data_IF_578682755018
#
_entry.id   IF_578682755018
#
_cell.length_a   1.000
_cell.length_b   1.000
_cell.length_c   1.000
_cell.angle_alpha   90.00
_cell.angle_beta   90.00
_cell.angle_gamma   90.00
#
_symmetry.space_group_name_H-M   'P 1'
#
loop_
_entity.id
_entity.type
_entity.pdbx_description
1 polymer ?
#
# COMPACT_ATOMS: atom_id res chain seq x y z
N UNK A 1 15.06 -19.53 15.20
CA UNK A 1 15.91 -18.99 13.85
C UNK A 1 15.29 -17.82 12.97
N UNK A 2 15.70 -17.04 12.62
CA UNK A 2 15.68 -15.81 12.10
C UNK A 2 15.29 -16.26 10.43
N UNK A 3 14.11 -15.51 10.05
CA UNK A 3 13.27 -15.91 9.12
C UNK A 3 12.83 -14.37 8.30
N UNK A 4 13.26 -14.77 6.70
CA UNK A 4 12.16 -13.36 6.31
C UNK A 4 10.87 -13.61 5.48
N UNK A 5 9.59 -13.42 5.75
CA UNK A 5 8.19 -13.41 4.95
C UNK A 5 8.17 -12.56 4.49
N UNK A 6 8.04 -12.71 3.22
CA UNK A 6 7.11 -12.05 1.96
C UNK A 6 5.77 -12.28 2.09
N UNK A 7 5.08 -11.47 2.14
CA UNK A 7 3.16 -11.78 1.37
C UNK A 7 3.15 -10.46 0.56
N UNK A 8 2.49 -11.58 -0.60
CA UNK A 8 2.01 -9.97 -1.42
C UNK A 8 0.54 -10.63 -1.62
N UNK A 9 -0.56 -10.08 -1.65
CA UNK A 9 -1.42 -9.82 -1.49
C UNK A 9 -2.07 -9.23 -3.03
N UNK A 10 -2.77 -9.93 -3.94
CA UNK A 10 -3.54 -9.29 -5.30
C UNK A 10 -4.23 -8.24 -4.60
N UNK A 11 -5.29 -8.45 -4.05
CA UNK A 11 -5.92 -7.45 -3.84
C UNK A 11 -5.44 -6.24 -2.72
N UNK A 12 -6.17 -5.61 -2.83
CA UNK A 12 -7.37 -4.30 -3.67
C UNK A 12 -7.19 -4.33 -5.29
N UNK A 13 -6.16 -4.96 -5.81
CA UNK A 13 -6.00 -4.39 -7.20
C UNK A 13 -7.41 -5.00 -7.99
N UNK A 14 -7.39 -4.27 -9.08
CA UNK A 14 -8.68 -4.56 -10.17
C UNK A 14 -8.36 -6.03 -10.82
N UNK A 15 -9.30 -6.72 -11.03
CA UNK A 15 -10.84 -6.14 -10.94
C UNK A 15 -11.19 -6.60 -9.57
N UNK A 16 -12.48 -4.80 -9.04
CA UNK A 16 -12.69 -4.85 -7.56
C UNK A 16 -14.07 -6.24 -7.36
N UNK A 17 -13.80 -7.22 -7.67
CA UNK A 17 -14.56 -8.64 -7.41
C UNK A 17 -14.33 -8.89 -5.74
N UNK A 18 -15.62 -9.07 -5.10
CA UNK A 18 -15.22 -9.22 -3.56
C UNK A 18 -16.85 -10.22 -3.06
N UNK A 19 -17.31 -11.29 -2.33
CA UNK A 19 -18.19 -11.67 -1.89
C UNK A 19 -19.24 -10.68 -1.94
N UNK A 20 -20.39 -11.10 -2.19
CA UNK A 20 -21.26 -9.77 -1.91
C UNK A 20 -21.63 -9.34 -1.05
N UNK A 21 -21.67 -9.51 0.54
CA UNK A 21 -21.66 -8.86 1.77
C UNK A 21 -20.76 -8.15 1.69
N UNK A 22 -19.31 -8.05 1.40
CA UNK A 22 -19.12 -6.88 1.65
C UNK A 22 -18.93 -6.03 0.43
N UNK A 23 -19.59 -6.10 -1.00
CA UNK A 23 -20.41 -4.99 -1.62
C UNK A 23 -21.87 -4.25 -0.94
N UNK A 24 -22.23 -5.18 -0.09
CA UNK A 24 -23.85 -5.09 0.54
C UNK A 24 -23.76 -3.51 1.60
N UNK A 25 -22.29 -3.51 2.08
CA UNK A 25 -21.67 -2.53 3.05
C UNK A 25 -21.64 -1.46 2.45
N UNK A 26 -21.65 -1.14 1.70
CA UNK A 26 -21.43 0.61 0.17
C UNK A 26 -22.53 0.65 -0.03
N UNK A 27 -22.97 -0.17 -0.88
CA UNK A 27 -24.29 0.03 -2.01
C UNK A 27 -25.19 -0.81 -2.16
N UNK A 28 -26.43 -0.59 -1.91
CA UNK A 28 -27.61 -1.43 -1.80
C UNK A 28 -28.53 -1.45 -2.43
N UNK A 29 -29.36 -2.45 -2.85
CA UNK A 29 -30.34 -2.43 -3.39
C UNK A 29 -31.05 -1.48 -4.14
N UNK A 30 -31.06 -1.03 -5.33
CA UNK A 30 -31.59 0.15 -6.01
C UNK A 30 -30.47 1.26 -6.08
N UNK A 31 -29.68 1.05 -5.13
CA UNK A 31 -28.55 2.57 -5.54
C UNK A 31 -27.42 2.47 -7.05
N UNK A 32 -27.82 1.49 -7.93
CA UNK A 32 -27.02 1.22 -9.14
C UNK A 32 -27.87 0.27 -9.96
N UNK A 33 -28.21 0.83 -10.89
CA UNK A 33 -29.22 0.03 -11.80
C UNK A 33 -28.80 -0.22 -13.06
N UNK A 34 -27.39 0.39 -13.74
CA UNK A 34 -26.31 0.37 -14.48
C UNK A 34 -25.64 -1.12 -14.76
N UNK A 35 -24.87 -0.86 -15.83
CA UNK A 35 -24.20 -2.22 -15.67
C UNK A 35 -23.03 -3.10 -14.51
N UNK A 36 -23.08 -3.43 -14.38
CA UNK A 36 -21.91 -4.28 -13.54
C UNK A 36 -20.88 -4.39 -14.26
N UNK A 37 -20.00 -4.19 -13.64
CA UNK A 37 -18.17 -3.89 -13.87
C UNK A 37 -17.47 -3.81 -12.69
N UNK A 38 -16.12 -4.69 -12.60
CA UNK A 38 -15.48 -4.76 -11.72
C UNK A 38 -13.88 -3.84 -12.40
N UNK A 39 -13.69 -3.63 -13.31
CA UNK A 39 -12.29 -3.27 -13.79
C UNK A 39 -12.68 -2.02 -14.84
N UNK A 40 -11.99 -0.87 -14.78
CA UNK A 40 -12.32 -0.15 -15.72
C UNK A 40 -10.91 0.29 -17.05
N UNK A 41 -11.05 0.94 -17.54
CA UNK A 41 -10.32 1.04 -18.61
C UNK A 41 -9.02 2.38 -17.97
N UNK A 42 -8.04 1.70 -18.50
CA UNK A 42 -6.61 2.73 -17.95
C UNK A 42 -6.93 4.02 -19.12
N UNK A 43 -7.65 4.99 -18.74
CA UNK A 43 -7.82 6.19 -19.52
C UNK A 43 -8.60 7.35 -18.88
N UNK A 44 -8.74 8.87 -19.78
CA UNK A 44 -9.57 9.29 -18.97
C UNK A 44 -10.98 8.72 -19.09
N UNK A 45 -11.73 9.30 -17.34
CA UNK A 45 -12.62 8.90 -16.83
C UNK A 45 -13.70 8.91 -18.11
N UNK A 46 -14.28 8.29 -18.36
CA UNK A 46 -15.70 8.06 -19.39
C UNK A 46 -16.84 7.48 -19.13
N UNK A 47 -16.61 7.70 -17.54
CA UNK A 47 -17.82 6.93 -17.23
C UNK A 47 -18.69 8.26 -16.31
N UNK A 48 -19.99 8.10 -16.74
CA UNK A 48 -20.64 8.85 -15.53
C UNK A 48 -20.45 9.06 -14.14
N UNK A 49 -21.15 9.71 -13.91
CA UNK A 49 -21.19 9.83 -11.92
C UNK A 49 -21.84 8.76 -11.61
N UNK A 50 -22.90 7.88 -11.56
CA UNK A 50 -22.96 7.13 -10.97
C UNK A 50 -22.35 5.32 -11.44
N UNK A 51 -21.73 4.69 -12.39
CA UNK A 51 -21.27 4.28 -12.66
C UNK A 51 -19.46 4.15 -12.24
N UNK A 52 -19.14 5.89 -11.53
CA UNK A 52 -17.94 6.17 -11.34
C UNK A 52 -18.20 5.83 -9.71
N UNK A 53 -19.19 6.27 -9.00
CA UNK A 53 -19.45 6.04 -7.87
C UNK A 53 -19.61 4.32 -7.82
N UNK A 54 -20.21 3.61 -8.28
CA UNK A 54 -20.45 2.34 -8.10
C UNK A 54 -19.37 1.30 -8.54
N UNK A 55 -18.23 1.93 -9.21
CA UNK A 55 -16.37 1.44 -9.06
C UNK A 55 -16.30 1.92 -7.63
N UNK A 56 -16.47 2.88 -6.90
CA UNK A 56 -15.85 3.77 -5.89
C UNK A 56 -16.30 2.43 -4.58
N UNK A 57 -17.54 2.13 -4.82
CA UNK A 57 -17.75 1.20 -3.91
C UNK A 57 -17.51 -0.24 -3.80
N UNK A 58 -17.22 -0.69 -4.87
CA UNK A 58 -16.50 -2.27 -4.85
C UNK A 58 -15.14 -1.61 -4.45
N UNK A 59 -14.56 -1.02 -5.10
CA UNK A 59 -13.00 -1.00 -4.43
C UNK A 59 -13.19 -0.82 -2.90
N UNK A 60 -14.25 0.13 -2.56
CA UNK A 60 -13.90 -0.06 -1.05
C UNK A 60 -14.72 -1.61 0.08
N UNK A 61 -14.98 -2.36 -1.16
CA UNK A 61 -15.62 -3.12 -0.35
C UNK A 61 -14.29 -4.28 -0.51
N UNK A 62 -13.52 -4.20 -1.47
CA UNK A 62 -12.30 -5.48 -1.68
C UNK A 62 -11.70 -4.33 -0.68
N UNK A 63 -10.98 -3.30 -0.57
CA UNK A 63 -10.28 -3.13 0.48
C UNK A 63 -10.96 -2.96 1.77
N UNK A 64 -12.10 -3.65 2.17
CA UNK A 64 -12.81 -3.97 3.49
C UNK A 64 -12.29 -5.76 4.25
N UNK A 65 -12.64 -6.27 2.63
CA UNK A 65 -12.24 -7.32 2.79
C UNK A 65 -10.73 -7.84 2.94
N UNK A 66 -9.58 -6.76 2.09
CA UNK A 66 -8.22 -7.00 2.37
C UNK A 66 -7.86 -6.69 3.65
N UNK A 67 -8.42 -5.55 4.33
CA UNK A 67 -8.46 -4.85 5.60
C UNK A 67 -8.27 -5.81 6.85
N UNK A 68 -9.60 -7.04 6.37
CA UNK A 68 -9.96 -7.69 7.28
C UNK A 68 -9.14 -8.94 7.41
N UNK A 69 -8.66 -9.79 6.15
CA UNK A 69 -7.52 -10.57 5.89
C UNK A 69 -6.16 -9.92 6.92
N UNK A 70 -5.93 -8.74 6.42
CA UNK A 70 -4.62 -8.29 7.53
C UNK A 70 -4.58 -8.13 8.64
N UNK A 71 -6.20 -7.81 9.34
CA UNK A 71 -6.25 -7.72 10.28
C UNK A 71 -5.96 -9.68 11.52
N UNK A 72 -6.75 -10.63 10.25
CA UNK A 72 -6.48 -11.76 10.80
C UNK A 72 -5.04 -12.57 10.84
N UNK A 73 -3.42 -11.94 10.09
CA UNK A 73 -2.05 -11.51 10.83
C UNK A 73 -1.86 -11.21 11.52
N UNK A 74 -2.05 -10.19 11.80
CA UNK A 74 -2.36 -8.57 13.00
C UNK A 74 -2.36 -10.03 14.07
N UNK A 75 -3.75 -10.64 14.47
CA UNK A 75 -4.41 -11.42 15.56
C UNK A 75 -3.12 -12.67 15.47
N UNK A 76 -2.93 -12.82 14.56
CA UNK A 76 -1.33 -14.22 14.75
C UNK A 76 -0.12 -13.76 15.24
N UNK A 77 0.44 -12.31 14.94
CA UNK A 77 0.79 -11.89 15.50
C UNK A 77 1.28 -11.58 17.57
N UNK A 78 -0.10 -11.53 17.79
CA UNK A 78 -0.58 -10.91 18.52
C UNK A 78 -0.70 -12.61 19.36
N UNK A 79 -1.05 -13.02 19.05
CA UNK A 79 -1.14 -14.68 19.68
C UNK A 79 -0.23 -15.31 19.63
N UNK A 80 0.95 -15.18 19.41
CA UNK A 80 2.22 -15.48 19.27
C UNK A 80 3.21 -14.46 20.42
N UNK A 81 2.95 -13.60 20.38
CA UNK A 81 3.54 -12.10 21.08
C UNK A 81 4.99 -11.77 19.69
N UNK A 82 4.33 -11.79 18.56
CA UNK A 82 5.84 -11.93 17.52
C UNK A 82 6.30 -10.40 17.71
N UNK A 83 5.24 -9.34 18.08
CA UNK A 83 5.99 -7.98 17.95
C UNK A 83 7.10 -7.71 18.92
N UNK A 84 7.80 -8.80 19.54
CA UNK A 84 8.90 -8.67 20.63
C UNK A 84 10.01 -8.90 20.21
N UNK A 85 9.88 -9.65 18.65
CA UNK A 85 10.96 -9.74 17.56
C UNK A 85 10.74 -9.75 16.52
N UNK A 86 9.94 -9.56 16.00
CA UNK A 86 9.55 -9.37 14.66
C UNK A 86 9.21 -7.76 14.10
N UNK A 87 10.12 -7.33 12.91
CA UNK A 87 9.89 -5.82 12.31
C UNK A 87 8.56 -6.65 11.20
N UNK A 88 7.68 -5.61 11.27
CA UNK A 88 6.10 -5.78 9.85
C UNK A 88 6.54 -4.28 9.48
N UNK A 89 6.53 -4.96 8.06
CA UNK A 89 6.58 -3.43 7.19
C UNK A 89 5.25 -3.94 6.36
N UNK A 90 4.32 -2.93 6.02
CA UNK A 90 3.07 -3.05 5.36
C UNK A 90 3.02 -1.33 4.15
N UNK A 91 3.21 -1.76 2.99
CA UNK A 91 2.77 -0.89 2.04
C UNK A 91 2.46 -1.72 0.85
N UNK A 92 2.37 -0.58 -0.62
CA UNK A 92 1.82 -1.02 -1.35
C UNK A 92 2.95 -0.34 -2.68
N UNK A 93 2.95 -1.20 -4.05
CA UNK A 93 3.55 -0.46 -4.87
C UNK A 93 3.05 0.70 -5.45
N UNK A 94 1.93 1.18 -5.77
CA UNK A 94 1.85 2.48 -5.92
C UNK A 94 0.14 2.48 -5.80
N UNK A 95 -0.98 3.51 -5.51
CA UNK A 95 -2.13 3.94 -5.83
C UNK A 95 -2.94 3.60 -7.21
N UNK A 96 -4.36 4.53 -6.76
CA UNK A 96 -4.97 4.03 -8.55
C UNK A 96 -6.19 5.30 -8.31
N UNK A 97 -6.55 5.51 -9.72
CA UNK A 97 -7.62 6.86 -9.41
C UNK A 97 -8.94 6.53 -10.07
N UNK A 98 -10.01 6.72 -9.54
CA UNK A 98 -10.95 6.37 -9.21
C UNK A 98 -12.07 7.39 -9.99
N UNK A 99 -12.00 8.26 -10.94
CA UNK A 99 -12.32 9.17 -11.20
C UNK A 99 -11.76 10.37 -10.86
N UNK A 100 -10.63 11.15 -9.77
CA UNK A 100 -10.00 12.16 -9.35
C UNK A 100 -9.30 12.46 -10.86
N UNK A 101 -9.21 13.80 -10.86
CA UNK A 101 -8.84 14.68 -11.56
C UNK A 101 -9.03 14.34 -13.35
N UNK A 102 -10.44 13.57 -13.69
CA UNK A 102 -10.58 13.23 -14.77
C UNK A 102 -10.13 11.67 -15.38
N UNK A 103 -9.52 10.68 -14.25
CA UNK A 103 -8.69 9.94 -14.83
C UNK A 103 -9.38 8.48 -13.67
N UNK A 104 -9.12 7.43 -15.26
CA UNK A 104 -9.44 6.22 -14.23
C UNK A 104 -7.85 5.24 -14.28
N UNK A 105 -7.74 4.32 -13.22
CA UNK A 105 -6.75 3.55 -12.74
C UNK A 105 -5.30 4.47 -12.78
N UNK A 106 -4.18 3.89 -13.58
CA UNK A 106 -3.17 4.25 -13.08
C UNK A 106 -2.00 4.05 -14.95
N UNK A 107 -0.75 4.56 -14.69
CA UNK A 107 -0.04 4.17 -15.66
C UNK A 107 -0.57 5.24 -17.07
N UNK A 108 -1.26 5.96 -16.75
CA UNK A 108 -1.54 6.87 -17.73
C UNK A 108 -1.56 8.08 -17.62
N UNK A 109 -1.59 8.89 -16.60
CA UNK A 109 -1.68 10.12 -16.35
C UNK A 109 -0.62 10.54 -15.39
N UNK A 110 -0.54 12.25 -15.00
CA UNK A 110 0.31 12.70 -14.47
C UNK A 110 0.33 11.97 -12.95
N UNK A 111 1.32 12.14 -12.31
CA UNK A 111 1.78 11.57 -11.12
C UNK A 111 0.90 12.13 -9.68
N UNK A 112 -0.13 12.15 -9.88
CA UNK A 112 -0.85 12.55 -8.46
C UNK A 112 -1.00 12.11 -7.45
N UNK A 113 -1.43 12.52 -6.40
CA UNK A 113 -1.17 11.68 -4.83
C UNK A 113 -1.81 10.81 -4.86
N UNK A 114 -2.97 10.32 -5.25
CA UNK A 114 -3.72 9.06 -5.17
C UNK A 114 -2.93 7.97 -5.88
N UNK A 115 -1.72 8.01 -6.84
CA UNK A 115 -0.96 7.05 -7.22
C UNK A 115 0.43 7.02 -7.02
N UNK A 116 0.92 8.31 -6.07
CA UNK A 116 2.11 8.09 -5.87
C UNK A 116 2.71 8.41 -3.88
N UNK A 117 1.57 8.62 -3.29
CA UNK A 117 1.34 8.81 -2.38
C UNK A 117 0.84 7.82 -1.47
N UNK A 118 1.75 6.68 -1.34
CA UNK A 118 1.33 5.35 -0.96
C UNK A 118 1.32 4.95 0.37
N UNK A 119 0.75 4.32 1.22
CA UNK A 119 1.14 4.09 2.53
C UNK A 119 2.15 3.17 3.01
N UNK A 120 2.68 3.51 3.65
CA UNK A 120 4.20 3.10 4.48
C UNK A 120 3.93 2.79 6.41
N UNK A 121 3.92 1.76 6.62
CA UNK A 121 3.88 1.31 8.42
C UNK A 121 5.08 0.77 8.53
N UNK A 122 5.39 0.67 9.13
CA UNK A 122 6.75 -0.16 9.68
C UNK A 122 6.21 -0.35 11.94
N UNK A 123 6.40 -1.54 11.95
CA UNK A 123 6.45 -1.65 13.09
C UNK A 123 7.58 -2.96 13.92
N UNK A 124 8.91 -2.21 14.75
CA UNK A 124 9.70 -3.10 14.84
C UNK A 124 10.13 -3.21 16.06
N UNK A 125 10.38 -4.08 17.13
CA UNK A 125 10.86 -3.84 18.36
C UNK A 125 11.84 -3.12 18.96
N UNK A 126 11.16 -2.61 19.77
CA UNK A 126 11.76 -1.13 20.51
C UNK A 126 11.67 0.45 19.76
N UNK A 127 11.10 0.56 18.89
CA UNK A 127 9.98 1.39 18.21
C UNK A 127 9.08 1.83 18.81
N UNK A 128 9.11 3.05 18.86
CA UNK A 128 7.82 3.44 19.69
C UNK A 128 6.52 3.98 18.37
N UNK A 129 5.46 4.17 18.94
CA UNK A 129 4.09 4.06 18.13
C UNK A 129 4.12 6.07 17.60
N UNK A 130 3.81 6.24 16.80
CA UNK A 130 4.27 7.57 15.81
C UNK A 130 3.78 8.37 14.38
N UNK A 131 4.24 9.03 14.41
CA UNK A 131 3.85 9.56 12.90
C UNK A 131 5.29 10.41 12.06
N UNK A 132 5.61 9.81 11.20
CA UNK A 132 6.96 10.72 10.74
C UNK A 132 6.75 11.58 9.00
N UNK A 133 7.19 12.15 9.43
CA UNK A 133 6.80 13.36 7.88
C UNK A 133 7.92 13.09 7.02
N UNK A 134 9.51 12.59 7.00
CA UNK A 134 10.22 12.56 6.38
C UNK A 134 9.61 11.44 4.61
N UNK A 135 10.26 12.30 3.86
CA UNK A 135 10.19 11.77 2.55
C UNK A 135 11.17 10.19 2.54
N UNK A 136 9.75 9.50 1.77
CA UNK A 136 10.46 7.86 1.99
C UNK A 136 10.25 7.73 0.58
N UNK A 137 10.74 6.57 -0.06
CA UNK A 137 10.35 5.50 -0.74
C UNK A 137 10.29 4.25 -1.20
N UNK A 138 9.69 3.25 -1.70
CA UNK A 138 8.95 1.94 -1.74
C UNK A 138 10.91 1.39 -2.01
N UNK A 139 12.02 1.92 -2.35
CA UNK A 139 13.58 2.02 -2.41
C UNK A 139 14.26 1.29 -1.28
N UNK A 140 13.40 2.11 -0.44
CA UNK A 140 14.38 2.35 1.34
C UNK A 140 13.74 1.27 1.72
N UNK A 141 12.66 -0.08 1.63
CA UNK A 141 12.13 -0.55 2.25
C UNK A 141 13.36 -1.86 1.98
N UNK A 142 14.76 -2.22 1.08
CA UNK A 142 15.30 -3.07 0.83
C UNK A 142 16.48 -2.50 2.03
N UNK A 143 17.01 -1.24 2.07
CA UNK A 143 18.21 -1.14 2.88
C UNK A 143 17.83 -1.27 4.32
N UNK A 144 17.02 -0.87 4.59
CA UNK A 144 16.20 -1.08 6.06
C UNK A 144 15.52 -2.27 6.62
N UNK A 145 15.36 -3.08 5.75
CA UNK A 145 15.52 -5.17 5.83
C UNK A 145 16.95 -5.32 6.26
N UNK A 146 17.92 -4.84 4.99
CA UNK A 146 18.91 -5.31 5.07
C UNK A 146 19.84 -4.93 6.54
N UNK A 147 20.13 -3.60 7.04
CA UNK A 147 20.10 -2.96 8.29
C UNK A 147 19.99 -3.66 9.22
N UNK A 148 18.76 -3.90 9.37
CA UNK A 148 17.54 -4.60 10.83
C UNK A 148 18.29 -6.00 10.73
N UNK A 149 18.85 -6.72 9.57
CA UNK A 149 19.66 -8.06 9.87
C UNK A 149 20.88 -7.94 9.85
N UNK A 150 21.47 -6.84 10.05
CA UNK A 150 23.01 -6.76 9.50
C UNK A 150 23.73 -7.04 8.71
N UNK A 151 22.60 -7.09 7.67
CA UNK A 151 22.93 -7.67 6.12
C UNK A 151 24.27 -6.36 5.41
N UNK A 152 25.61 -6.31 5.31
CA UNK A 152 26.15 -5.64 4.49
C UNK A 152 26.01 -5.46 3.18
N UNK A 153 25.75 -3.98 2.67
CA UNK A 153 25.17 -3.77 1.34
C UNK A 153 26.45 -4.18 0.30
N UNK A 154 27.55 -4.38 0.85
CA UNK A 154 28.40 -4.60 -0.01
C UNK A 154 28.36 -6.39 -0.68
N UNK A 155 27.36 -7.70 -0.13
CA UNK A 155 26.70 -8.32 -1.19
C UNK A 155 26.50 -8.08 -1.81
N UNK A 156 26.00 -7.13 -2.22
CA UNK A 156 24.94 -6.90 -3.80
C UNK A 156 25.67 -6.97 -4.98
N UNK A 157 25.81 -7.23 -6.01
CA UNK A 157 26.01 -6.66 -7.34
C UNK A 157 25.83 -5.65 -8.11
N UNK A 158 24.85 -4.90 -7.05
CA UNK A 158 24.57 -3.44 -7.68
C UNK A 158 24.57 -2.50 -6.31
N UNK A 159 25.09 -0.99 -6.59
CA UNK A 159 24.52 -0.10 -5.82
C UNK A 159 23.38 0.01 -5.66
N UNK A 160 22.32 0.53 -4.59
CA UNK A 160 20.95 0.89 -4.10
C UNK A 160 21.19 2.03 -3.95
N UNK A 161 19.80 2.97 -4.05
CA UNK A 161 19.95 4.01 -4.16
C UNK A 161 18.88 4.45 -2.82
N UNK A 162 18.02 2.92 -2.52
CA UNK A 162 17.27 3.33 -1.23
C UNK A 162 18.27 3.67 -0.01
N UNK A 163 17.54 4.23 1.01
CA UNK A 163 17.75 4.73 2.62
C UNK A 163 17.58 4.09 3.45
N UNK A 164 18.06 3.37 4.63
CA UNK A 164 17.81 2.51 5.43
C UNK A 164 16.81 3.60 6.27
N UNK A 165 15.53 3.21 6.72
CA UNK A 165 14.82 4.10 7.58
C UNK A 165 14.93 3.47 8.85
N UNK A 166 15.56 2.61 9.65
CA UNK A 166 16.28 2.71 10.55
C UNK A 166 16.18 3.63 11.84
N UNK A 167 16.87 4.66 10.90
CA UNK A 167 17.26 5.99 12.07
C UNK A 167 16.19 6.76 12.13
N UNK A 168 15.42 6.84 11.25
CA UNK A 168 13.98 7.61 11.39
C UNK A 168 13.11 7.04 12.47
N UNK A 169 13.14 5.30 12.38
CA UNK A 169 11.88 4.68 13.33
C UNK A 169 12.87 4.63 14.69
N UNK A 170 14.29 4.78 14.73
CA UNK A 170 14.88 5.19 16.21
C UNK A 170 14.68 6.45 16.86
N UNK A 171 14.50 7.42 16.05
CA UNK A 171 14.44 8.82 16.68
C UNK A 171 16.00 9.27 16.46
N UNK A 172 16.92 9.04 15.43
CA UNK A 172 18.17 9.56 15.66
C UNK A 172 17.99 10.25 14.33
N UNK A 173 17.05 10.58 13.76
CA UNK A 173 17.32 11.79 12.41
C UNK A 173 15.53 11.85 11.86
N UNK A 174 15.33 12.96 11.74
CA UNK A 174 14.22 13.28 11.12
C UNK A 174 14.25 13.10 9.43
N UNK A 175 15.20 12.68 8.78
CA UNK A 175 15.13 13.17 7.44
C UNK A 175 16.41 11.82 7.12
N UNK A 176 16.38 11.22 5.95
CA UNK A 176 17.09 10.54 4.83
C UNK A 176 17.25 10.94 3.51
N UNK A 177 16.54 12.07 3.36
CA UNK A 177 16.08 12.58 1.40
C UNK A 177 15.28 14.22 1.83
N UNK A 178 15.88 14.85 0.93
CA UNK A 178 15.64 15.88 0.53
C UNK A 178 14.05 15.73 -0.67
N UNK A 179 14.26 14.92 -1.10
CA UNK A 179 13.55 14.61 -2.60
C UNK A 179 13.20 13.37 -2.29
N UNK A 180 11.79 12.79 -3.55
CA UNK A 180 11.40 11.91 -4.03
C UNK A 180 11.50 12.46 -5.22
N UNK A 181 11.67 10.87 -6.31
CA UNK A 181 12.03 11.15 -7.82
C UNK A 181 10.80 9.94 -7.77
N UNK A 182 9.61 9.92 -8.45
CA UNK A 182 8.97 8.69 -9.09
C UNK A 182 8.16 9.39 -10.65
N UNK A 183 8.01 8.32 -11.12
CA UNK A 183 6.98 8.35 -12.76
C UNK A 183 6.95 7.50 -13.54
N UNK A 184 6.50 7.61 -14.79
CA UNK A 184 6.53 6.46 -15.39
C UNK A 184 7.62 6.59 -16.49
N UNK A 185 8.20 5.44 -17.48
CA UNK A 185 9.24 5.07 -18.13
C UNK A 185 8.37 4.67 -19.61
#
# INVERSE_FOLDING_TARGET
>A
DNYFLWVEAFDPHEPYDCPKYYLDLYEKEGDYDGPDFTHPSYAPNEFNEAETEHLRRRCKAVMTMTDRHLGEILDVMDKYNMWEDTMLVFTTDHGYHLGEHGYMAKNYMAPYNEVFHIPLMISAPGVQPGRCSAVTQNIDVLPTVMEYYEISQEVLQYPIHGKSLLPLLRGETDKVRDSAIFGYF
#
